data_IF_596185211369
#
_entry.id   IF_596185211369
#
_cell.length_a   1.000
_cell.length_b   1.000
_cell.length_c   1.000
_cell.angle_alpha   90.00
_cell.angle_beta   90.00
_cell.angle_gamma   90.00
#
_symmetry.space_group_name_H-M   'P 1'
#
loop_
_entity.id
_entity.type
_entity.pdbx_description
1 polymer ?
#
# COMPACT_ATOMS: atom_id res chain seq x y z
N UNK A 1 -16.90 6.91 -16.83
CA UNK A 1 -15.87 6.79 -17.31
C UNK A 1 -14.80 7.97 -16.27
N UNK A 2 -13.10 7.52 -15.87
CA UNK A 2 -12.21 8.31 -15.91
C UNK A 2 -11.22 7.50 -15.57
N UNK A 3 -10.00 8.50 -16.06
CA UNK A 3 -8.60 7.95 -16.07
C UNK A 3 -7.98 9.19 -15.19
N UNK A 4 -6.94 8.69 -14.06
CA UNK A 4 -5.73 9.69 -13.57
C UNK A 4 -4.62 9.37 -13.30
N UNK A 5 -4.21 10.03 -12.42
CA UNK A 5 -2.58 9.70 -12.40
C UNK A 5 -2.02 10.67 -11.03
N UNK A 6 -1.42 9.58 -10.20
CA UNK A 6 -0.75 10.74 -9.05
C UNK A 6 0.93 10.07 -9.04
N UNK A 7 1.60 10.50 -8.09
CA UNK A 7 3.20 10.89 -8.23
C UNK A 7 2.96 10.98 -6.77
N UNK A 8 4.01 9.96 -6.16
CA UNK A 8 4.28 9.97 -4.67
C UNK A 8 5.88 9.83 -4.58
N UNK A 9 6.32 9.93 -3.71
CA UNK A 9 7.53 9.82 -2.72
C UNK A 9 7.49 8.52 -2.05
N UNK A 10 8.54 7.83 -2.38
CA UNK A 10 8.55 6.95 -1.81
C UNK A 10 9.86 6.23 -1.30
N UNK A 11 10.02 5.01 -0.19
CA UNK A 11 11.35 4.56 -0.07
C UNK A 11 10.97 2.93 0.28
N UNK A 12 11.81 2.39 -1.12
CA UNK A 12 11.73 0.99 -1.46
C UNK A 12 13.21 0.42 -1.22
N UNK A 13 13.25 -0.54 -0.78
CA UNK A 13 14.75 -1.04 -0.56
C UNK A 13 15.62 -1.27 -2.49
N UNK A 14 14.47 -1.22 -3.55
CA UNK A 14 15.41 -1.04 -4.51
C UNK A 14 16.01 0.30 -5.02
N UNK A 15 15.85 1.15 -4.10
CA UNK A 15 15.89 2.80 -4.49
C UNK A 15 15.21 3.37 -5.62
N UNK A 16 14.44 3.09 -5.67
CA UNK A 16 13.17 3.47 -6.79
C UNK A 16 13.09 5.31 -7.00
N UNK A 17 12.93 6.05 -7.74
CA UNK A 17 12.87 7.24 -7.45
C UNK A 17 11.94 7.61 -6.95
N UNK A 18 10.60 7.39 -7.60
CA UNK A 18 9.09 7.37 -7.48
C UNK A 18 8.35 6.33 -7.54
N UNK A 19 7.39 6.91 -7.18
CA UNK A 19 6.04 5.54 -7.42
C UNK A 19 5.26 7.09 -7.98
N UNK A 20 4.63 6.29 -9.52
CA UNK A 20 3.87 6.82 -10.55
C UNK A 20 2.70 6.13 -10.85
N UNK A 21 1.58 6.42 -10.68
CA UNK A 21 0.40 5.38 -10.55
C UNK A 21 -0.10 6.18 -11.61
N UNK A 22 -0.95 4.74 -12.52
CA UNK A 22 -1.77 5.59 -13.97
C UNK A 22 -2.99 4.66 -13.74
N UNK A 23 -4.55 4.98 -13.37
CA UNK A 23 -5.43 4.49 -13.09
C UNK A 23 -6.65 4.63 -13.78
N UNK A 24 -8.14 3.92 -14.37
CA UNK A 24 -9.03 4.33 -14.79
C UNK A 24 -10.32 3.22 -14.52
N UNK A 25 -11.60 3.58 -14.80
CA UNK A 25 -12.05 3.18 -14.41
C UNK A 25 -13.97 3.42 -14.66
N UNK A 26 -14.91 2.73 -13.87
CA UNK A 26 -16.45 3.19 -14.24
C UNK A 26 -16.55 3.59 -12.67
N UNK A 27 -17.77 4.60 -12.54
CA UNK A 27 -18.26 4.83 -11.36
C UNK A 27 -20.08 4.95 -11.35
N UNK A 28 -20.19 3.74 -11.53
CA UNK A 28 -22.09 3.91 -11.37
C UNK A 28 -22.71 3.75 -10.41
N UNK A 29 -23.70 4.43 -10.26
CA UNK A 29 -24.41 4.50 -8.73
C UNK A 29 -26.12 4.34 -8.99
N UNK A 30 -26.02 2.99 -8.28
CA UNK A 30 -27.74 2.77 -8.19
C UNK A 30 -28.38 3.08 -6.29
N UNK A 31 -29.02 3.98 -6.62
CA UNK A 31 -29.78 4.84 -5.58
C UNK A 31 -28.83 5.25 -4.54
N UNK A 32 -28.77 4.06 -3.23
CA UNK A 32 -27.78 4.45 -2.14
C UNK A 32 -26.44 3.79 -2.10
N UNK A 33 -26.19 2.78 -3.25
CA UNK A 33 -25.37 2.26 -3.68
C UNK A 33 -24.38 3.12 -5.02
N UNK A 34 -23.13 3.39 -4.51
CA UNK A 34 -21.94 3.80 -5.58
C UNK A 34 -21.12 2.66 -5.89
N UNK A 35 -20.43 2.66 -6.74
CA UNK A 35 -19.50 1.34 -7.18
C UNK A 35 -18.10 1.93 -8.00
N UNK A 36 -17.31 1.79 -7.33
CA UNK A 36 -15.53 2.62 -8.55
C UNK A 36 -15.25 0.93 -9.07
N UNK A 37 -15.27 0.43 -10.24
CA UNK A 37 -14.72 -0.88 -11.34
C UNK A 37 -13.76 -0.31 -11.74
N UNK A 38 -12.48 -0.50 -11.61
CA UNK A 38 -11.41 -0.03 -12.95
C UNK A 38 -10.18 -0.79 -12.59
N UNK A 39 -8.59 -0.09 -12.91
CA UNK A 39 -7.43 -1.04 -13.13
C UNK A 39 -6.42 0.13 -12.62
N UNK A 40 -5.46 -0.21 -11.54
CA UNK A 40 -4.51 0.48 -11.21
C UNK A 40 -3.72 -0.21 -11.41
N UNK A 41 -2.34 0.84 -12.58
CA UNK A 41 -0.77 0.88 -12.30
C UNK A 41 -0.15 1.67 -11.64
N UNK A 42 0.91 0.98 -10.84
CA UNK A 42 2.06 1.38 -9.54
C UNK A 42 3.33 1.43 -10.80
N UNK A 43 3.85 2.15 -10.97
CA UNK A 43 5.57 2.57 -11.76
C UNK A 43 6.34 2.85 -10.99
N UNK A 44 7.58 1.88 -10.70
CA UNK A 44 8.59 2.55 -9.96
C UNK A 44 9.77 2.55 -10.64
N UNK A 45 9.97 3.95 -11.75
CA UNK A 45 10.82 4.23 -12.23
C UNK A 45 11.92 4.23 -11.29
N UNK A 46 13.69 4.07 -11.96
CA UNK A 46 15.01 4.09 -11.69
C UNK A 46 15.11 2.92 -10.22
N UNK A 47 14.33 2.03 -10.64
CA UNK A 47 15.47 1.02 -9.29
C UNK A 47 16.21 0.66 -9.79
N UNK A 48 17.31 0.14 -8.91
CA UNK A 48 18.49 -1.07 -8.64
C UNK A 48 18.51 -1.91 -8.12
N UNK A 49 18.66 -3.12 -8.86
CA UNK A 49 18.69 -4.65 -7.68
C UNK A 49 19.80 -4.36 -7.17
N UNK A 50 19.44 -4.94 -6.03
CA UNK A 50 20.91 -5.54 -5.43
C UNK A 50 20.69 -7.24 -4.96
N UNK A 51 21.69 -8.26 -4.75
CA UNK A 51 21.83 -8.95 -4.26
C UNK A 51 21.28 -9.55 -2.63
N UNK A 52 21.22 -9.54 -2.19
CA UNK A 52 20.80 -10.72 -1.14
C UNK A 52 21.86 -11.22 -1.02
N UNK A 53 22.13 -12.27 0.09
CA UNK A 53 23.22 -13.03 0.47
C UNK A 53 22.63 -14.50 0.46
N UNK A 54 21.15 -14.94 -0.78
CA UNK A 54 20.75 -15.79 -0.95
C UNK A 54 21.25 -16.53 -2.18
N UNK A 55 21.63 -17.57 -2.50
CA UNK A 55 22.86 -18.06 -3.38
C UNK A 55 21.69 -19.80 -3.57
N UNK A 56 21.95 -20.00 -5.01
CA UNK A 56 21.27 -21.43 -5.15
C UNK A 56 22.47 -22.18 -4.60
N UNK A 57 22.21 -23.55 -4.90
CA UNK A 57 22.97 -24.87 -4.05
C UNK A 57 24.16 -24.88 -5.09
N UNK A 58 24.19 -24.40 -5.71
CA UNK A 58 25.98 -23.72 -6.81
C UNK A 58 26.65 -23.09 -5.97
N UNK A 59 25.86 -22.43 -5.21
CA UNK A 59 26.67 -20.70 -5.00
C UNK A 59 26.51 -19.51 -5.83
N UNK A 60 25.63 -20.00 -6.56
CA UNK A 60 25.29 -18.57 -7.96
C UNK A 60 24.29 -17.77 -6.80
N UNK A 61 24.64 -16.92 -7.12
CA UNK A 61 23.66 -15.43 -6.43
C UNK A 61 21.96 -15.97 -7.44
N UNK A 62 20.91 -15.76 -6.45
CA UNK A 62 19.55 -15.80 -7.18
C UNK A 62 19.70 -14.44 -7.44
N UNK A 63 19.33 -14.03 -8.66
CA UNK A 63 19.05 -13.42 -9.57
C UNK A 63 20.43 -12.85 -10.36
N UNK A 64 20.16 -12.98 -11.67
CA UNK A 64 21.56 -13.00 -12.70
C UNK A 64 21.60 -11.57 -13.24
N UNK A 65 20.87 -10.67 -12.89
CA UNK A 65 20.77 -9.07 -13.35
C UNK A 65 20.70 -7.69 -12.47
N UNK A 66 21.19 -8.47 -10.95
CA UNK A 66 21.53 -7.41 -10.14
C UNK A 66 23.00 -7.49 -10.00
N UNK A 67 23.28 -5.92 -9.17
CA UNK A 67 24.40 -5.58 -9.05
C UNK A 67 24.99 -6.70 -7.10
N UNK A 68 26.27 -6.72 -7.58
CA UNK A 68 26.53 -7.65 -6.13
C UNK A 68 26.98 -6.49 -5.32
N UNK A 69 26.43 -5.61 -4.57
CA UNK A 69 26.51 -5.01 -3.46
C UNK A 69 25.05 -5.14 -2.55
N UNK A 70 24.93 -5.59 -1.55
CA UNK A 70 23.85 -5.40 -0.71
C UNK A 70 23.36 -4.29 -0.55
N UNK A 71 21.75 -5.01 -0.46
CA UNK A 71 20.82 -3.63 0.22
C UNK A 71 21.64 -3.42 1.86
N UNK A 72 21.28 -2.25 2.32
CA UNK A 72 21.32 -1.88 3.54
C UNK A 72 20.86 -2.80 4.42
N UNK A 73 19.94 -3.36 4.11
CA UNK A 73 19.00 -4.19 5.25
C UNK A 73 19.17 -5.56 4.73
N UNK A 74 20.03 -5.85 4.09
CA UNK A 74 20.55 -7.42 3.31
C UNK A 74 19.54 -8.17 2.58
N UNK A 75 18.13 -7.19 2.17
CA UNK A 75 17.20 -8.02 1.46
C UNK A 75 17.49 -8.02 -0.03
N UNK A 76 16.94 -9.48 -0.88
CA UNK A 76 16.70 -8.88 -2.16
C UNK A 76 15.79 -7.71 -2.21
N UNK A 77 16.07 -7.42 -3.71
CA UNK A 77 14.72 -6.84 -4.52
C UNK A 77 14.76 -6.72 -6.07
N UNK A 78 13.75 -6.96 -6.80
CA UNK A 78 14.07 -6.87 -8.61
C UNK A 78 14.47 -5.16 -8.69
N UNK A 79 15.05 -5.03 -9.97
CA UNK A 79 15.28 -3.98 -10.50
C UNK A 79 13.83 -2.90 -10.61
N UNK A 80 13.36 -3.56 -11.34
CA UNK A 80 11.78 -3.34 -11.42
C UNK A 80 10.40 -3.95 -10.53
N UNK A 81 9.99 -3.03 -9.77
CA UNK A 81 8.71 -3.54 -9.22
C UNK A 81 7.69 -2.96 -9.18
N UNK A 82 7.59 -2.52 -10.58
CA UNK A 82 6.24 -2.30 -11.13
C UNK A 82 5.39 -3.31 -11.01
N UNK A 83 3.54 -3.27 -11.05
CA UNK A 83 2.60 -4.28 -11.10
C UNK A 83 1.34 -3.17 -11.50
N UNK A 84 0.37 -4.23 -11.40
CA UNK A 84 -1.05 -3.75 -11.23
C UNK A 84 -1.94 -4.38 -10.40
N UNK A 85 -3.23 -3.55 -10.02
CA UNK A 85 -4.42 -4.31 -9.82
C UNK A 85 -5.74 -4.21 -10.29
N UNK A 86 -6.61 -5.03 -10.46
CA UNK A 86 -8.33 -4.81 -10.93
C UNK A 86 -8.71 -4.61 -9.58
N UNK A 87 -9.50 -3.83 -9.52
CA UNK A 87 -10.39 -3.15 -8.09
C UNK A 87 -12.12 -3.35 -8.54
N UNK A 88 -12.46 -3.53 -7.15
CA UNK A 88 -13.79 -2.94 -7.19
C UNK A 88 -14.27 -2.32 -5.65
N UNK A 89 -15.33 -1.17 -5.74
CA UNK A 89 -15.34 -0.57 -4.64
C UNK A 89 -17.16 -0.76 -4.51
N UNK A 90 -17.40 -1.03 -3.38
CA UNK A 90 -19.24 -0.89 -2.90
C UNK A 90 -19.04 0.59 -2.02
N UNK A 91 -20.14 1.30 -2.11
CA UNK A 91 -20.27 1.90 -1.00
C UNK A 91 -21.88 1.94 -1.45
N UNK A 92 -21.90 1.99 -0.02
CA UNK A 92 -23.52 1.99 0.54
C UNK A 92 -23.70 3.37 1.73
N UNK A 93 -24.65 4.21 1.17
CA UNK A 93 -24.73 5.48 1.85
C UNK A 93 -26.08 5.35 2.48
N UNK A 94 -25.94 4.88 3.96
CA UNK A 94 -27.42 4.57 4.87
C UNK A 94 -27.96 6.04 4.92
N UNK A 95 -27.78 6.36 5.20
CA UNK A 95 -28.46 8.64 5.23
C UNK A 95 -27.23 9.35 5.21
N UNK A 96 -27.43 10.51 5.53
CA UNK A 96 -26.15 11.94 5.26
C UNK A 96 -25.58 11.65 6.53
N UNK A 97 -25.14 11.06 7.61
CA UNK A 97 -24.26 10.79 8.04
C UNK A 97 -23.47 9.38 8.15
N UNK A 98 -24.29 8.37 7.58
CA UNK A 98 -23.68 7.13 7.60
C UNK A 98 -23.43 6.76 5.95
N UNK A 99 -21.99 5.97 5.77
CA UNK A 99 -21.70 5.54 4.61
C UNK A 99 -20.77 4.02 5.02
N UNK A 100 -21.14 3.10 4.54
CA UNK A 100 -19.56 1.98 4.14
C UNK A 100 -19.38 1.54 2.99
N UNK A 101 -18.20 1.27 3.24
CA UNK A 101 -17.78 0.75 1.78
C UNK A 101 -16.79 -0.38 2.19
N UNK A 102 -17.04 -1.17 1.05
CA UNK A 102 -15.99 -2.77 0.95
C UNK A 102 -15.38 -2.07 -0.14
N UNK A 103 -13.57 -2.52 -0.15
CA UNK A 103 -12.82 -2.85 -1.23
C UNK A 103 -12.23 -3.55 -1.67
N UNK A 104 -12.00 -4.23 -2.42
CA UNK A 104 -11.33 -5.68 -2.95
C UNK A 104 -10.46 -4.98 -4.17
N UNK A 105 -9.20 -5.15 -4.05
CA UNK A 105 -8.03 -5.15 -4.87
C UNK A 105 -7.46 -6.51 -5.14
N UNK A 106 -6.84 -6.85 -6.48
CA UNK A 106 -6.07 -7.91 -6.86
C UNK A 106 -5.37 -8.03 -7.86
N UNK A 107 -3.72 -8.62 -7.16
CA UNK A 107 -2.62 -7.99 -8.24
C UNK A 107 -2.55 -9.86 -8.74
N UNK A 108 -2.12 -10.06 -9.69
CA UNK A 108 -1.86 -11.20 -10.13
C UNK A 108 0.03 -11.51 -10.19
N UNK A 109 0.47 -10.45 -9.56
CA UNK A 109 1.95 -10.07 -9.97
C UNK A 109 1.69 -9.20 -9.05
N UNK A 110 2.07 -9.25 -7.22
CA UNK A 110 2.17 -8.05 -6.70
C UNK A 110 3.51 -7.64 -6.83
N UNK A 111 4.23 -6.44 -6.43
CA UNK A 111 5.53 -6.05 -7.09
C UNK A 111 5.77 -6.33 -7.51
N UNK A 112 6.29 -7.37 -8.95
CA UNK A 112 6.80 -8.14 -9.93
C UNK A 112 7.33 -9.31 -9.31
N UNK A 113 6.84 -9.59 -7.84
CA UNK A 113 7.74 -10.58 -7.16
C UNK A 113 7.03 -12.39 -7.41
N UNK A 114 6.20 -12.38 -8.98
CA UNK A 114 5.78 -13.67 -9.00
C UNK A 114 4.54 -13.96 -8.06
N UNK A 115 4.37 -13.60 -6.84
CA UNK A 115 3.41 -14.02 -6.08
C UNK A 115 1.74 -13.09 -6.23
N UNK A 116 1.19 -13.57 -5.81
CA UNK A 116 -0.66 -12.53 -6.24
C UNK A 116 -0.18 -12.05 -4.96
N UNK A 117 -1.49 -10.97 -5.25
CA UNK A 117 -1.76 -10.25 -3.88
C UNK A 117 -3.40 -9.93 -4.03
N UNK A 118 -3.87 -10.21 -2.88
CA UNK A 118 -5.06 -9.64 -2.63
C UNK A 118 -5.36 -8.98 -1.56
N UNK A 119 -5.78 -8.16 -1.51
CA UNK A 119 -6.84 -6.14 -0.59
C UNK A 119 -7.82 -6.60 -0.35
N UNK A 120 -8.65 -7.11 0.79
CA UNK A 120 -10.12 -6.73 0.77
C UNK A 120 -10.14 -5.70 2.37
N UNK A 121 -11.26 -4.79 2.09
CA UNK A 121 -11.28 -3.85 3.52
C UNK A 121 -12.73 -3.37 4.01
N UNK A 122 -13.29 -3.38 4.43
CA UNK A 122 -14.56 -2.86 5.14
C UNK A 122 -13.84 -1.35 5.69
N UNK A 123 -14.91 -0.06 5.48
CA UNK A 123 -14.48 1.42 5.95
C UNK A 123 -16.05 1.74 6.62
N UNK A 124 -15.87 2.51 7.47
CA UNK A 124 -17.12 2.60 8.09
C UNK A 124 -16.69 4.21 8.28
N UNK A 125 -17.57 5.52 7.65
CA UNK A 125 -17.72 6.79 7.56
C UNK A 125 -19.06 7.33 8.33
N UNK A 126 -18.67 8.20 9.49
CA UNK A 126 -19.51 8.97 10.19
C UNK A 126 -19.19 10.44 9.72
N UNK A 127 -20.43 11.27 9.11
CA UNK A 127 -20.51 12.33 8.32
C UNK A 127 -21.24 13.24 9.73
N UNK A 128 -20.70 14.06 10.50
CA UNK A 128 -21.44 15.34 11.38
C UNK A 128 -22.17 16.08 10.68
N UNK A 129 -23.58 16.83 11.76
CA UNK A 129 -24.55 17.57 10.79
C UNK A 129 -23.66 18.50 10.39
N UNK A 130 -23.75 19.09 9.51
CA UNK A 130 -23.45 20.82 8.75
C UNK A 130 -23.11 21.79 9.79
N UNK A 131 -24.18 21.37 10.87
CA UNK A 131 -23.97 22.53 12.02
C UNK A 131 -23.54 22.42 13.17
N UNK A 132 -22.96 21.19 13.16
CA UNK A 132 -21.67 20.80 14.49
C UNK A 132 -20.36 22.15 14.70
N UNK A 133 -20.70 22.89 14.02
CA UNK A 133 -19.56 24.51 14.21
C UNK A 133 -20.22 25.72 13.92
N UNK A 134 -21.44 25.33 14.09
CA UNK A 134 -22.22 26.51 13.68
C UNK A 134 -22.63 26.96 12.26
N UNK A 135 -22.38 28.24 12.41
CA UNK A 135 -22.14 29.06 10.85
C UNK A 135 -20.79 29.00 10.14
N UNK A 136 -19.99 28.41 10.28
CA UNK A 136 -18.35 28.22 10.46
C UNK A 136 -18.09 27.80 8.50
N UNK A 137 -18.89 27.16 8.29
CA UNK A 137 -18.79 26.53 7.23
C UNK A 137 -17.59 25.10 7.38
N UNK A 138 -17.19 24.95 8.46
CA UNK A 138 -16.49 23.37 8.87
C UNK A 138 -17.08 22.77 9.02
N UNK A 139 -16.61 21.48 8.17
CA UNK A 139 -17.41 19.98 8.52
C UNK A 139 -16.42 19.09 9.08
N UNK A 140 -16.98 17.53 9.89
CA UNK A 140 -16.51 17.39 10.70
C UNK A 140 -16.65 15.77 9.82
N UNK A 141 -15.86 14.75 9.85
CA UNK A 141 -15.79 12.97 9.45
C UNK A 141 -15.38 12.54 10.53
N UNK A 142 -15.69 11.13 11.08
CA UNK A 142 -15.04 9.66 11.58
C UNK A 142 -14.81 9.05 10.73
N UNK A 143 -14.04 8.37 10.56
CA UNK A 143 -14.01 6.77 9.54
C UNK A 143 -12.72 6.12 9.87
N UNK A 144 -13.41 4.80 10.21
CA UNK A 144 -12.48 3.50 10.16
C UNK A 144 -12.18 2.56 9.21
N UNK A 145 -11.26 2.05 9.20
CA UNK A 145 -10.81 0.79 7.93
C UNK A 145 -10.52 -0.48 8.93
N UNK A 146 -11.15 -1.45 8.94
CA UNK A 146 -9.97 -2.91 8.62
C UNK A 146 -9.84 -3.58 7.49
N UNK A 147 -8.45 -3.87 6.81
CA UNK A 147 -8.10 -4.75 6.08
C UNK A 147 -7.68 -5.72 5.92
N UNK A 148 -7.75 -6.75 5.24
CA UNK A 148 -6.73 -8.21 5.44
C UNK A 148 -5.82 -7.88 3.62
N UNK A 149 -4.21 -8.22 3.75
CA UNK A 149 -3.76 -8.32 2.81
C UNK A 149 -3.30 -9.86 2.88
N UNK A 150 -3.63 -10.64 1.66
CA UNK A 150 -3.41 -12.16 1.35
C UNK A 150 -2.32 -12.16 0.04
N UNK A 151 -1.09 -13.04 0.08
CA UNK A 151 -0.11 -12.69 -0.83
C UNK A 151 0.26 -14.28 -0.76
N UNK A 152 0.42 -14.52 -1.84
CA UNK A 152 0.73 -15.51 -2.95
C UNK A 152 2.26 -16.03 -2.77
N UNK A 153 2.84 -16.86 -3.45
CA UNK A 153 4.16 -17.37 -3.30
C UNK A 153 4.45 -16.59 -4.39
N UNK A 154 6.36 -16.14 -3.73
CA UNK A 154 6.90 -15.88 -4.99
C UNK A 154 8.18 -16.26 -6.53
N UNK A 155 8.08 -15.86 -7.14
CA UNK A 155 8.85 -16.29 -8.18
C UNK A 155 10.85 -16.98 -7.16
N UNK A 156 11.56 -18.29 -8.28
CA UNK A 156 12.47 -18.42 -7.88
C UNK A 156 13.71 -17.22 -7.58
N UNK A 157 13.25 -15.72 -8.15
CA UNK A 157 14.66 -14.70 -7.93
C UNK A 157 14.36 -14.81 -6.46
N UNK A 158 13.00 -14.86 -5.35
CA UNK A 158 13.28 -14.76 -4.25
C UNK A 158 13.51 -15.94 -3.39
N UNK A 159 14.07 -16.86 -4.37
CA UNK A 159 14.21 -18.33 -3.43
C UNK A 159 15.24 -18.18 -2.29
N UNK A 160 15.43 -18.98 -1.86
CA UNK A 160 16.22 -19.34 -0.33
C UNK A 160 16.76 -20.55 -0.69
N UNK A 161 17.84 -21.31 -0.32
CA UNK A 161 18.23 -22.67 -0.31
C UNK A 161 17.11 -23.63 0.23
N UNK A 162 16.26 -23.20 1.10
CA UNK A 162 14.90 -24.09 1.85
C UNK A 162 14.06 -23.81 1.06
N UNK A 163 13.84 -23.25 0.01
CA UNK A 163 12.35 -22.63 -1.07
C UNK A 163 13.01 -22.10 -2.00
N UNK A 164 13.88 -22.82 -2.82
CA UNK A 164 14.35 -22.46 -4.21
C UNK A 164 13.56 -22.29 -5.48
N UNK A 165 12.32 -22.18 -5.11
CA UNK A 165 11.25 -22.03 -5.98
C UNK A 165 10.53 -20.81 -5.78
N UNK A 166 10.41 -20.49 -4.97
CA UNK A 166 10.38 -19.55 -3.87
C UNK A 166 9.67 -19.05 -2.99
N UNK A 167 9.40 -17.98 -2.32
CA UNK A 167 8.79 -17.94 -0.70
C UNK A 167 7.16 -17.68 -0.78
N UNK A 168 6.53 -18.68 0.45
CA UNK A 168 5.45 -18.05 0.48
C UNK A 168 5.30 -16.59 1.50
N UNK A 169 4.66 -15.89 1.02
CA UNK A 169 4.91 -14.22 1.90
C UNK A 169 3.40 -14.45 2.80
N UNK A 170 4.43 -13.82 3.80
CA UNK A 170 2.98 -13.65 5.15
C UNK A 170 1.64 -12.77 4.93
N UNK A 171 0.87 -13.33 5.38
CA UNK A 171 -0.88 -12.31 5.15
C UNK A 171 -0.66 -11.48 6.36
N UNK A 172 -1.41 -10.25 6.27
CA UNK A 172 -1.51 -9.30 7.56
C UNK A 172 -2.76 -8.41 7.69
N UNK A 173 -2.85 -8.42 8.64
CA UNK A 173 -4.37 -7.20 8.69
C UNK A 173 -3.52 -5.50 8.72
N UNK A 174 -4.53 -5.30 8.52
CA UNK A 174 -4.02 -3.07 8.56
C UNK A 174 -5.48 -3.23 9.11
N UNK A 175 -5.06 -1.92 10.10
CA UNK A 175 -6.72 -1.03 10.96
C UNK A 175 -5.92 0.18 10.54
N UNK A 176 -7.17 1.35 10.73
CA UNK A 176 -6.86 2.93 11.13
C UNK A 176 -7.95 3.12 11.28
N UNK A 177 -8.22 4.64 12.13
CA UNK A 177 -9.33 4.87 12.40
C UNK A 177 -8.59 6.89 12.16
N UNK A 178 -9.44 7.80 12.22
CA UNK A 178 -9.33 8.80 11.88
C UNK A 178 -10.18 10.28 11.61
N UNK A 179 -10.06 11.48 12.02
CA UNK A 179 -10.57 12.39 11.92
C UNK A 179 -10.40 13.24 11.45
N UNK A 180 -11.40 13.85 10.66
CA UNK A 180 -11.23 14.93 9.42
C UNK A 180 -12.48 16.23 9.66
N UNK A 181 -11.23 17.29 8.97
CA UNK A 181 -12.35 18.37 8.79
C UNK A 181 -11.96 19.01 7.48
N UNK A 182 -12.74 19.50 6.73
CA UNK A 182 -13.21 20.46 5.58
C UNK A 182 -13.54 21.97 6.04
N UNK A 183 -13.33 21.73 5.04
CA UNK A 183 -13.07 23.71 4.72
C UNK A 183 -12.99 23.94 2.93
N UNK A 184 -14.05 24.76 2.80
CA UNK A 184 -14.31 25.03 1.15
C UNK A 184 -13.25 23.45 0.36
N UNK A 185 -12.51 23.32 -0.07
CA UNK A 185 -11.64 23.01 -0.76
C UNK A 185 -10.73 22.51 0.06
N UNK A 186 -10.12 22.41 0.95
CA UNK A 186 -9.21 22.23 1.86
C UNK A 186 -9.97 20.77 2.64
N UNK A 187 -9.05 19.43 3.30
CA UNK A 187 -9.59 18.57 4.02
C UNK A 187 -8.23 18.61 5.00
N UNK A 188 -8.43 18.07 6.20
CA UNK A 188 -7.16 17.93 7.17
C UNK A 188 -8.25 16.89 7.67
N UNK A 189 -6.93 15.60 7.49
CA UNK A 189 -7.51 14.05 7.78
C UNK A 189 -5.92 13.97 8.96
N UNK A 190 -6.18 13.68 10.50
CA UNK A 190 -5.48 12.93 11.36
C UNK A 190 -6.05 11.75 11.54
N UNK A 191 -5.12 10.84 11.32
CA UNK A 191 -5.08 9.08 12.16
C UNK A 191 -4.50 8.51 12.19
N UNK A 192 -4.67 7.57 12.98
CA UNK A 192 -3.69 6.55 13.71
C UNK A 192 -3.85 5.28 12.62
N UNK A 193 -2.92 4.60 12.69
CA UNK A 193 -2.78 3.44 11.26
C UNK A 193 -1.96 2.47 12.04
N UNK A 194 -1.91 0.86 12.32
CA UNK A 194 -1.16 0.41 12.37
C UNK A 194 -1.36 -1.11 11.35
N UNK A 195 -1.06 -1.99 11.83
CA UNK A 195 -0.69 -3.36 11.08
C UNK A 195 -0.36 -4.75 12.06
N UNK A 196 -0.37 -5.68 11.82
CA UNK A 196 -0.12 -6.97 12.55
C UNK A 196 1.65 -7.58 12.12
N UNK A 197 1.58 -6.85 10.56
CA UNK A 197 3.08 -7.61 10.37
C UNK A 197 4.16 -7.46 10.90
N UNK A 198 4.74 -8.49 10.89
CA UNK A 198 5.95 -8.78 11.82
C UNK A 198 7.26 -8.27 11.57
N UNK A 199 7.87 -7.60 12.56
CA UNK A 199 9.19 -6.99 12.20
C UNK A 199 10.11 -7.21 11.10
N UNK A 200 10.27 -8.67 11.39
CA UNK A 200 10.63 -9.04 9.95
C UNK A 200 10.53 -9.52 8.45
N UNK A 201 8.88 -9.41 8.55
CA UNK A 201 8.51 -9.40 7.03
C UNK A 201 7.96 -8.08 6.91
N UNK A 202 8.73 -6.75 7.67
CA UNK A 202 8.17 -5.30 7.24
C UNK A 202 9.49 -5.38 7.17
N UNK A 203 11.01 -5.43 7.57
CA UNK A 203 12.22 -5.29 7.16
C UNK A 203 12.26 -5.82 5.87
N UNK A 204 11.76 -6.50 5.09
CA UNK A 204 11.89 -7.42 3.48
C UNK A 204 11.40 -6.64 2.61
N UNK A 205 10.46 -5.39 3.06
CA UNK A 205 9.99 -4.48 2.12
C UNK A 205 9.96 -3.48 2.26
N UNK A 206 10.87 -2.76 3.11
CA UNK A 206 11.32 -1.34 3.40
C UNK A 206 12.57 -1.36 3.19
N UNK A 207 13.11 0.07 3.00
CA UNK A 207 14.16 0.58 3.06
C UNK A 207 14.94 0.93 4.52
N UNK A 208 14.25 0.57 5.26
CA UNK A 208 14.47 0.86 7.05
C UNK A 208 15.88 1.11 7.35
N UNK A 209 16.62 2.57 7.29
CA UNK A 209 17.96 1.87 7.48
C UNK A 209 18.24 2.19 9.44
N UNK A 210 16.91 2.42 10.14
CA UNK A 210 16.86 1.93 11.17
C UNK A 210 16.70 0.45 11.71
N UNK A 211 16.57 -0.50 10.91
CA UNK A 211 15.65 -1.87 11.16
C UNK A 211 17.32 -2.66 11.99
N UNK A 212 17.04 -3.09 12.70
CA UNK A 212 18.40 -3.79 13.27
C UNK A 212 18.21 -4.76 13.84
N UNK A 213 19.18 -5.68 14.80
CA UNK A 213 19.12 -6.96 15.35
C UNK A 213 19.43 -7.99 14.46
N UNK A 214 18.88 -9.25 14.44
CA UNK A 214 19.25 -10.85 14.35
C UNK A 214 18.34 -11.41 14.81
N UNK A 215 17.13 -11.04 15.38
CA UNK A 215 16.24 -11.77 16.29
C UNK A 215 14.85 -12.24 15.20
N UNK A 216 14.30 -11.32 14.33
CA UNK A 216 12.90 -11.41 13.16
C UNK A 216 13.29 -12.35 12.11
N UNK A 217 13.94 -13.34 12.00
CA UNK A 217 14.22 -14.29 11.09
C UNK A 217 12.66 -14.51 10.55
N UNK A 218 12.97 -14.48 9.27
CA UNK A 218 11.14 -14.61 8.07
C UNK A 218 12.11 -15.67 6.78
N UNK A 219 11.09 -16.51 6.83
CA UNK A 219 12.08 -17.14 5.37
C UNK A 219 12.19 -15.84 4.22
N UNK A 220 11.64 -14.73 4.25
CA UNK A 220 11.90 -13.35 2.95
C UNK A 220 13.07 -12.73 3.62
N UNK A 221 13.34 -13.19 5.02
CA UNK A 221 14.40 -12.05 5.72
C UNK A 221 14.98 -13.20 7.12
N UNK A 222 15.95 -14.14 6.29
CA UNK A 222 16.95 -14.75 6.92
C UNK A 222 17.84 -13.96 7.38
N UNK A 223 18.44 -12.83 6.94
CA UNK A 223 19.17 -11.91 8.19
C UNK A 223 18.48 -11.54 9.30
N UNK A 224 17.51 -11.65 9.91
CA UNK A 224 16.32 -11.59 10.57
C UNK A 224 16.77 -9.53 11.23
N UNK A 225 17.50 -8.82 10.14
CA UNK A 225 16.87 -7.85 10.71
C UNK A 225 15.29 -7.26 11.22
N UNK A 226 14.97 -6.32 12.31
CA UNK A 226 13.66 -5.78 12.26
C UNK A 226 12.92 -4.51 12.28
N UNK A 227 12.31 -4.15 11.36
CA UNK A 227 11.57 -3.17 10.82
C UNK A 227 10.18 -2.23 11.91
N UNK A 228 10.61 -1.31 12.42
CA UNK A 228 9.44 -0.77 12.35
C UNK A 228 8.36 -0.33 11.82
N UNK A 229 8.44 0.36 10.76
CA UNK A 229 8.12 0.89 9.86
C UNK A 229 6.70 0.46 9.22
N UNK A 230 6.18 -0.83 9.43
CA UNK A 230 4.92 -1.31 9.09
C UNK A 230 4.17 -1.31 10.38
N UNK A 231 4.17 -0.95 11.84
CA UNK A 231 3.87 -1.01 12.76
C UNK A 231 2.68 0.74 12.88
N UNK A 232 2.77 0.88 14.26
CA UNK A 232 1.54 2.05 15.04
C UNK A 232 2.13 3.21 13.79
N UNK A 233 1.61 4.27 13.58
CA UNK A 233 1.97 5.65 12.77
C UNK A 233 0.69 6.88 12.86
N UNK A 234 1.06 8.13 13.36
CA UNK A 234 -0.30 9.22 13.51
C UNK A 234 0.43 9.62 12.10
N UNK A 235 -0.57 9.85 10.76
CA UNK A 235 -0.63 10.54 9.66
C UNK A 235 -1.84 11.90 10.05
N UNK A 236 -0.80 12.96 9.56
CA UNK A 236 -1.67 14.48 8.72
C UNK A 236 -1.24 14.46 7.56
N UNK A 237 -2.50 14.41 6.84
CA UNK A 237 -2.96 14.83 5.16
C UNK A 237 -4.04 16.03 5.25
N UNK A 238 -3.07 16.83 4.88
CA UNK A 238 -4.15 18.10 4.24
C UNK A 238 -4.00 17.89 2.72
N UNK A 239 -5.25 17.76 2.08
CA UNK A 239 -5.83 17.86 0.86
C UNK A 239 -6.21 19.18 0.33
N UNK A 240 -6.00 19.25 -1.24
CA UNK A 240 -7.03 20.65 -1.44
C UNK A 240 -7.61 19.69 -2.82
N UNK A 241 -8.56 19.73 -2.72
CA UNK A 241 -9.27 19.37 -3.96
C UNK A 241 -10.37 20.33 -4.99
N UNK A 242 -10.09 20.30 -5.98
CA UNK A 242 -10.09 21.14 -7.42
C UNK A 242 -10.53 21.09 -8.12
N UNK A 243 -11.43 21.20 -9.13
CA UNK A 243 -12.17 21.06 -10.25
C UNK A 243 -12.27 22.11 -11.52
N UNK A 244 -11.80 22.12 -12.45
CA UNK A 244 -11.14 22.91 -13.66
C UNK A 244 -12.90 23.57 -13.45
N UNK A 245 -14.03 23.50 -13.63
CA UNK A 245 -15.31 24.08 -14.09
C UNK A 245 -16.12 24.91 -12.78
N UNK A 246 -15.39 24.55 -11.39
CA UNK A 246 -15.89 25.38 -10.55
C UNK A 246 -14.44 26.56 -9.51
N UNK A 247 -13.89 25.94 -9.88
CA UNK A 247 -12.17 26.62 -8.78
C UNK A 247 -11.18 26.99 -10.10
N UNK A 248 -11.48 27.15 -11.87
CA UNK A 248 -10.12 27.46 -12.32
C UNK A 248 -10.77 28.76 -13.75
N UNK A 249 -12.11 29.49 -12.84
CA UNK A 249 -12.86 30.19 -13.30
C UNK A 249 -12.07 31.65 -13.43
#
# INVERSE_FOLDING_TARGET
LYIGTSTESISFANRAAAEVDVYGGIRPTFGAFAFDIGVWGYLYPGGTCYFGAATDTAGKPLGNECLTNFLPNGNVMKKDVSFFEVYGKATWTINDNWAFTINEYYSPNFLNTGAWGNYSSIIGKYTAPSTVFGTSGVGLYVSGEFGRQWLGTSDSFYGVPAFPNGIKYADYNTWNIGIGFTYKVFTLDLRYSDTDMSKGNCSAFTSDYTAGGTTNVTPINPGGTGSNWCGAAGIAKLSVDLTAMSNLK
#
